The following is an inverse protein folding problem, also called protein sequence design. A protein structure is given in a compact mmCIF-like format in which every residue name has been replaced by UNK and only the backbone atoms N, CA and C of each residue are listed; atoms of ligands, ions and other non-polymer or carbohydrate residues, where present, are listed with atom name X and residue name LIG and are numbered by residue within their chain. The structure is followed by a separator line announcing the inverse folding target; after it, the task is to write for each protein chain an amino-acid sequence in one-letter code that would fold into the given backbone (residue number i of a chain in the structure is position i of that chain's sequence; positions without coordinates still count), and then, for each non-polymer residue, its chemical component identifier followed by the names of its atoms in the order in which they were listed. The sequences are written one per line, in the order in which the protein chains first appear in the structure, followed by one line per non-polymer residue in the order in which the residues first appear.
data_IF_747264361698
#
_entry.id   IF_747264361698
#
_cell.length_a   1.000
_cell.length_b   1.000
_cell.length_c   1.000
_cell.angle_alpha   90.00
_cell.angle_beta   90.00
_cell.angle_gamma   90.00
#
_symmetry.space_group_name_H-M   'P 1'
#
loop_
_entity.id
_entity.type
_entity.pdbx_description
1 polymer ?
#
# COMPACT_ATOMS: atom_id res chain seq x y z
N UNK A 1 5.01 -7.98 -9.93
CA UNK A 1 6.44 -7.84 -9.13
C UNK A 1 6.11 -6.27 -8.66
N UNK A 2 6.52 -6.11 -7.22
CA UNK A 2 6.24 -5.10 -6.92
C UNK A 2 7.54 -4.11 -7.63
N UNK A 3 7.12 -2.90 -6.61
CA UNK A 3 8.36 -2.10 -6.88
C UNK A 3 9.76 -1.97 -6.24
N UNK A 4 10.29 -3.45 -6.39
CA UNK A 4 11.53 -4.17 -6.06
C UNK A 4 12.26 -3.70 -4.67
N UNK A 5 11.28 -3.26 -3.43
CA UNK A 5 11.54 -2.78 -2.62
C UNK A 5 11.51 -4.42 -1.62
N UNK A 6 12.72 -4.31 -0.72
CA UNK A 6 13.01 -5.04 0.03
C UNK A 6 11.87 -5.76 1.36
N UNK A 7 11.08 -4.54 1.57
CA UNK A 7 10.25 -4.66 2.61
C UNK A 7 8.96 -3.64 2.80
N UNK A 8 8.39 -3.47 3.74
CA UNK A 8 7.76 -2.38 4.60
C UNK A 8 7.73 -2.55 5.86
N UNK A 9 7.61 -1.30 5.91
CA UNK A 9 7.65 -0.98 7.77
C UNK A 9 6.21 -0.26 7.93
N UNK A 10 5.03 -1.09 8.53
CA UNK A 10 3.46 -0.61 8.79
C UNK A 10 3.20 -1.09 10.01
N UNK A 11 2.43 -0.69 10.56
CA UNK A 11 1.63 -0.90 11.65
C UNK A 11 0.65 -2.38 11.58
N UNK A 12 0.37 -2.09 9.99
CA UNK A 12 -0.37 -3.58 9.77
C UNK A 12 -0.08 -4.54 8.70
N UNK A 13 1.10 -5.55 9.75
CA UNK A 13 2.09 -6.34 8.64
C UNK A 13 1.11 -7.22 8.00
N UNK A 14 -0.01 -7.92 8.90
CA UNK A 14 -0.94 -8.94 8.46
C UNK A 14 -2.03 -8.44 6.75
N UNK A 15 -2.39 -6.61 6.75
CA UNK A 15 -2.57 -6.49 5.72
C UNK A 15 -1.48 -6.42 4.61
N UNK A 16 -0.82 -5.70 4.90
CA UNK A 16 1.01 -5.95 3.80
C UNK A 16 0.97 -7.17 3.37
N UNK A 17 0.67 -8.45 4.06
CA UNK A 17 1.05 -9.53 3.80
C UNK A 17 -0.27 -10.05 2.91
N UNK A 18 -1.21 -10.09 3.00
CA UNK A 18 -2.34 -10.41 2.73
C UNK A 18 -2.78 -9.58 1.06
N UNK A 19 -2.46 -8.11 1.08
CA UNK A 19 -1.93 -7.76 0.10
C UNK A 19 -0.74 -8.11 -0.97
N UNK A 20 0.05 -8.46 -0.64
CA UNK A 20 1.28 -8.43 -1.38
C UNK A 20 0.75 -10.59 -1.84
N UNK A 21 0.29 -10.74 -1.30
CA UNK A 21 -0.15 -12.41 -1.86
C UNK A 21 -1.53 -12.22 -2.68
N UNK A 22 -2.18 -11.10 -3.08
CA UNK A 22 -3.86 -11.35 -3.21
C UNK A 22 -3.79 -11.93 -5.34
N UNK A 23 -4.89 -12.32 -5.47
CA UNK A 23 -4.43 -12.79 -6.88
C UNK A 23 -4.62 -11.95 -7.68
N UNK A 24 -4.65 -10.82 -7.96
CA UNK A 24 -4.73 -9.84 -8.88
C UNK A 24 -3.16 -9.20 -9.19
N UNK A 25 -2.16 -9.63 -8.16
CA UNK A 25 -1.07 -9.12 -8.63
C UNK A 25 -0.27 -10.09 -8.88
N UNK A 26 -0.98 -11.30 -8.93
CA UNK A 26 -0.32 -12.75 -9.36
C UNK A 26 -0.60 -12.69 -11.09
N UNK A 27 -1.31 -11.86 -11.65
CA UNK A 27 -2.36 -11.58 -12.60
C UNK A 27 -0.93 -11.06 -14.07
N UNK A 28 -0.38 -10.96 -13.64
CA UNK A 28 0.93 -10.45 -14.48
C UNK A 28 0.71 -9.40 -15.81
N UNK A 29 0.77 -10.08 -16.94
CA UNK A 29 0.55 -9.54 -18.38
C UNK A 29 -0.77 -10.13 -18.20
N UNK A 30 -1.66 -10.57 -17.73
CA UNK A 30 -2.63 -11.46 -17.94
C UNK A 30 -3.94 -9.89 -17.27
N UNK A 31 -3.19 -8.70 -16.37
CA UNK A 31 -4.44 -7.98 -16.04
C UNK A 31 -4.89 -6.92 -16.91
N UNK A 32 -6.68 -7.40 -16.64
CA UNK A 32 -7.44 -6.43 -17.51
C UNK A 32 -7.04 -4.87 -17.12
N UNK A 33 -7.22 -4.44 -18.33
CA UNK A 33 -7.11 -2.80 -18.86
C UNK A 33 -7.24 -1.76 -17.61
N UNK A 34 -8.85 -2.25 -16.44
CA UNK A 34 -9.33 -0.97 -15.79
C UNK A 34 -8.64 -1.62 -14.69
N UNK A 35 -7.80 -2.67 -14.34
CA UNK A 35 -6.60 -3.21 -13.17
C UNK A 35 -5.38 -2.20 -13.54
N UNK A 36 -4.88 -1.72 -14.27
CA UNK A 36 -3.61 -1.08 -14.45
C UNK A 36 -3.89 0.79 -13.81
N UNK A 37 -2.70 0.80 -12.67
CA UNK A 37 -2.87 1.69 -12.11
C UNK A 37 -2.84 2.88 -13.66
N UNK A 38 -3.46 4.10 -12.87
CA UNK A 38 -3.65 5.28 -13.89
C UNK A 38 -1.62 5.85 -13.87
N UNK A 39 -0.88 6.19 -14.62
CA UNK A 39 -0.02 6.89 -14.59
C UNK A 39 -0.19 8.30 -13.67
N UNK A 40 0.89 8.57 -12.94
CA UNK A 40 0.54 10.09 -12.48
C UNK A 40 0.07 11.03 -13.30
N UNK A 41 -0.58 11.57 -13.49
CA UNK A 41 -1.83 13.12 -13.87
C UNK A 41 -2.62 12.74 -14.74
N UNK A 42 -2.23 11.10 -15.01
CA UNK A 42 -3.31 10.65 -16.40
C UNK A 42 -5.22 10.67 -16.29
N UNK A 43 -5.10 11.03 -14.44
CA UNK A 43 -6.86 11.31 -14.24
C UNK A 43 -6.89 12.57 -14.54
N UNK A 44 -6.25 14.02 -14.32
CA UNK A 44 -6.31 15.02 -14.45
C UNK A 44 -7.26 15.71 -15.86
N UNK A 45 -6.74 14.81 -17.04
CA UNK A 45 -8.00 14.91 -18.23
C UNK A 45 -9.45 14.25 -18.51
N UNK A 46 -9.83 13.79 -16.91
CA UNK A 46 -10.94 13.10 -16.66
C UNK A 46 -11.74 14.04 -15.87
N UNK A 47 -11.12 15.37 -15.06
CA UNK A 47 -11.92 16.05 -14.01
C UNK A 47 -12.19 17.32 -14.75
N UNK A 48 -13.69 17.53 -14.29
CA UNK A 48 -14.34 18.83 -14.35
C UNK A 48 -13.00 19.85 -14.25
N UNK A 49 -12.70 20.74 -15.06
CA UNK A 49 -12.19 22.22 -14.68
C UNK A 49 -12.25 22.58 -13.70
N UNK A 50 -13.62 22.83 -13.83
CA UNK A 50 -14.18 24.09 -13.04
C UNK A 50 -13.66 23.48 -11.17
N UNK A 51 -14.04 22.09 -10.80
CA UNK A 51 -13.51 21.17 -9.66
C UNK A 51 -12.03 20.95 -9.34
N UNK A 52 -11.06 21.70 -10.50
CA UNK A 52 -9.68 21.72 -9.94
C UNK A 52 -9.45 23.04 -9.14
N UNK A 53 -8.19 22.59 -8.06
CA UNK A 53 -7.81 23.67 -7.39
C UNK A 53 -6.90 24.94 -8.29
N UNK A 54 -7.75 26.13 -7.81
CA UNK A 54 -6.83 27.27 -9.08
C UNK A 54 -5.36 26.60 -8.98
N UNK A 55 -5.29 27.76 -10.12
CA UNK A 55 -3.79 27.28 -10.59
C UNK A 55 -2.89 27.66 -9.32
N UNK A 56 -1.74 27.10 -9.63
CA UNK A 56 -0.59 27.15 -8.02
C UNK A 56 -0.11 28.69 -9.15
N UNK A 57 0.71 29.47 -7.48
CA UNK A 57 0.97 31.09 -7.64
C UNK A 57 2.37 30.33 -8.37
N UNK A 58 3.15 31.29 -9.18
CA UNK A 58 4.08 31.46 -9.42
C UNK A 58 5.44 31.17 -8.37
N UNK A 59 6.06 30.36 -8.03
CA UNK A 59 7.42 30.26 -7.39
C UNK A 59 7.94 31.59 -7.36
N UNK A 60 8.39 32.11 -6.12
CA UNK A 60 8.80 33.54 -5.96
C UNK A 60 10.42 32.93 -6.64
N UNK A 61 10.93 34.17 -6.85
CA UNK A 61 12.36 34.29 -7.58
C UNK A 61 13.19 33.94 -6.27
N UNK A 62 14.43 33.38 -6.36
CA UNK A 62 14.95 33.12 -5.30
C UNK A 62 16.17 33.98 -5.98
N UNK A 63 16.42 33.97 -4.54
CA UNK A 63 18.00 35.25 -4.82
C UNK A 63 19.39 34.40 -3.88
N UNK A 64 20.52 35.21 -3.80
CA UNK A 64 21.03 34.51 -3.21
C UNK A 64 20.56 34.72 -1.53
N UNK A 65 20.60 35.37 -1.10
CA UNK A 65 20.16 36.04 0.01
C UNK A 65 19.18 34.50 0.51
N UNK A 66 18.30 34.06 -0.10
CA UNK A 66 17.24 33.10 -0.27
C UNK A 66 18.05 31.71 0.25
N UNK A 67 18.97 31.91 -0.42
CA UNK A 67 19.72 30.00 -0.26
C UNK A 67 21.22 30.28 0.01
N UNK A 68 21.86 31.34 0.45
CA UNK A 68 22.80 31.50 1.66
C UNK A 68 22.50 30.79 3.36
N UNK A 69 22.70 29.51 3.26
CA UNK A 69 22.47 29.49 4.35
C UNK A 69 23.77 29.63 5.86
N UNK A 70 23.55 30.24 6.47
CA UNK A 70 24.93 30.50 7.63
C UNK A 70 26.02 29.09 7.67
N UNK A 71 27.24 29.43 8.03
CA UNK A 71 28.34 28.44 8.26
C UNK A 71 27.15 27.32 9.40
N UNK A 72 27.19 26.57 9.80
CA UNK A 72 27.34 25.47 10.42
C UNK A 72 27.76 25.87 11.82
N UNK A 73 26.98 25.55 12.84
CA UNK A 73 28.45 25.97 14.25
C UNK A 73 29.03 24.83 14.63
N UNK A 74 29.92 25.43 15.22
CA UNK A 74 31.43 24.36 15.68
C UNK A 74 30.50 23.35 15.92
N UNK A 75 31.14 21.87 16.00
CA UNK A 75 30.56 20.86 16.88
C UNK A 75 31.40 20.75 17.70
N UNK A 76 30.72 20.58 18.58
CA UNK A 76 31.29 20.25 20.50
C UNK A 76 31.00 18.93 20.16
N UNK A 77 32.49 18.17 20.67
CA UNK A 77 32.38 16.56 20.97
C UNK A 77 31.94 16.21 22.23
N UNK A 78 30.51 15.69 22.46
CA UNK A 78 29.94 15.02 23.68
C UNK A 78 30.67 13.66 23.77
N UNK A 79 31.03 13.78 25.09
CA UNK A 79 32.09 12.72 25.30
C UNK A 79 30.87 11.64 26.24
N UNK A 80 29.76 11.70 25.72
CA UNK A 80 28.80 11.12 27.22
C UNK A 80 28.14 9.48 26.08
N UNK A 81 28.98 8.47 26.40
CA UNK A 81 28.78 7.66 25.98
C UNK A 81 27.79 6.78 26.90
N UNK A 82 26.77 6.16 26.35
CA UNK A 82 26.28 5.16 26.92
C UNK A 82 24.21 5.32 26.50
N UNK A 83 23.84 5.29 25.84
CA UNK A 83 22.41 4.99 25.34
C UNK A 83 22.12 3.53 25.34
N UNK A 84 21.77 2.89 26.55
CA UNK A 84 21.33 1.25 26.48
C UNK A 84 19.84 1.26 25.57
N UNK A 85 20.35 0.76 24.35
CA UNK A 85 18.58 0.50 23.48
C UNK A 85 17.91 0.05 23.63
N UNK A 86 16.69 0.48 24.31
CA UNK A 86 15.66 -0.49 24.76
C UNK A 86 15.17 -1.07 23.72
N UNK A 87 15.49 -2.58 23.91
CA UNK A 87 14.69 -3.64 22.65
C UNK A 87 13.01 -3.57 22.78
N UNK A 88 12.69 -2.96 21.70
CA UNK A 88 10.88 -3.03 21.78
C UNK A 88 10.33 -4.32 21.76
N UNK A 89 9.59 -4.37 22.31
CA UNK A 89 8.76 -5.77 22.52
C UNK A 89 7.73 -6.24 21.24
N UNK A 90 8.61 -7.53 21.38
CA UNK A 90 7.89 -8.32 20.11
C UNK A 90 6.26 -8.69 19.95
N UNK A 91 6.33 -7.91 18.23
CA UNK A 91 4.91 -7.87 17.88
C UNK A 91 3.58 -8.88 18.34
N UNK A 92 2.70 -8.84 18.78
CA UNK A 92 1.81 -9.43 18.95
C UNK A 92 0.74 -9.62 17.98
N UNK A 93 0.49 -11.25 17.66
CA UNK A 93 0.28 -11.89 16.57
C UNK A 93 -1.10 -11.65 16.28
N UNK A 94 -0.87 -11.07 14.17
CA UNK A 94 -1.92 -10.44 13.88
C UNK A 94 -3.11 -11.48 13.93
N UNK A 95 -4.15 -10.06 14.49
CA UNK A 95 -5.52 -11.08 14.53
C UNK A 95 -6.38 -11.19 13.25
N UNK A 96 -6.64 -12.42 13.16
CA UNK A 96 -7.35 -13.37 11.67
C UNK A 96 -8.13 -11.86 11.41
N UNK A 97 -8.19 -11.72 9.94
CA UNK A 97 -9.20 -11.16 9.62
C UNK A 97 -10.37 -11.80 10.29
N UNK A 98 -11.83 -11.18 10.40
CA UNK A 98 -12.90 -11.89 10.49
C UNK A 98 -14.31 -12.12 9.54
N UNK A 99 -13.26 -12.30 7.98
CA UNK A 99 -14.21 -12.52 6.79
C UNK A 99 -14.20 -14.31 7.71
N UNK A 100 -15.93 -14.78 7.57
CA UNK A 100 -16.30 -15.93 7.66
C UNK A 100 -16.14 -16.26 6.52
N UNK A 101 -15.07 -17.51 6.30
CA UNK A 101 -15.26 -18.84 5.27
C UNK A 101 -16.08 -19.45 5.17
N UNK A 102 -16.96 -19.42 4.49
CA UNK A 102 -18.15 -19.72 4.53
C UNK A 102 -18.12 -21.13 3.76
N UNK A 103 -17.49 -22.33 4.11
CA UNK A 103 -16.90 -23.50 3.51
C UNK A 103 -18.61 -24.29 3.46
N UNK A 104 -19.34 -23.98 3.98
CA UNK A 104 -20.85 -24.67 3.99
C UNK A 104 -21.63 -24.76 2.59
N UNK A 105 -21.41 -23.30 2.02
CA UNK A 105 -22.18 -23.27 0.49
C UNK A 105 -21.81 -23.88 -0.57
N UNK A 106 -20.28 -24.73 -0.35
CA UNK A 106 -19.95 -24.93 -1.36
C UNK A 106 -20.28 -26.64 -1.26
N UNK A 107 -20.17 -26.79 0.13
CA UNK A 107 -20.70 -28.36 -0.04
C UNK A 107 -21.98 -28.83 -0.57
N UNK A 108 -23.44 -27.74 -0.21
CA UNK A 108 -24.20 -27.78 -0.53
C UNK A 108 -24.66 -27.41 -1.86
N UNK A 109 -23.86 -27.03 -2.86
CA UNK A 109 -24.11 -26.41 -4.19
C UNK A 109 -23.43 -27.83 -5.06
N UNK A 110 -22.54 -28.38 -4.60
CA UNK A 110 -22.24 -29.50 -4.97
C UNK A 110 -22.76 -31.10 -4.80
N UNK A 111 -23.59 -30.93 -3.56
CA UNK A 111 -24.37 -31.88 -3.66
C UNK A 111 -26.05 -31.56 -4.69
N UNK A 112 -26.37 -30.76 -4.87
CA UNK A 112 -27.34 -30.34 -5.41
C UNK A 112 -27.25 -30.75 -7.02
N UNK A 113 -26.15 -30.34 -7.16
CA UNK A 113 -25.56 -30.77 -8.36
C UNK A 113 -25.83 -32.41 -9.06
N UNK A 114 -24.99 -33.08 -7.62
CA UNK A 114 -25.13 -34.33 -8.16
C UNK A 114 -26.34 -35.17 -8.10
N UNK A 115 -27.21 -34.58 -7.00
CA UNK A 115 -28.95 -34.81 -7.10
C UNK A 115 -29.33 -34.83 -8.81
N UNK A 116 -29.44 -33.67 -9.21
CA UNK A 116 -30.39 -33.24 -10.41
C UNK A 116 -29.31 -34.06 -11.91
N UNK A 117 -27.92 -34.27 -11.71
CA UNK A 117 -27.77 -35.22 -12.74
C UNK A 117 -27.86 -36.85 -12.57
N UNK A 118 -28.41 -36.93 -11.92
CA UNK A 118 -29.10 -38.61 -11.72
C UNK A 118 -30.35 -38.72 -11.86
N UNK A 119 -31.51 -37.44 -11.52
CA UNK A 119 -32.60 -37.80 -11.62
C UNK A 119 -32.58 -37.00 -13.01
N UNK A 120 -32.01 -37.08 -14.04
CA UNK A 120 -31.66 -36.84 -15.23
C UNK A 120 -31.48 -37.75 -15.97
N UNK A 121 -31.22 -39.04 -15.83
CA UNK A 121 -30.80 -40.29 -16.02
C UNK A 121 -31.64 -41.05 -16.02
#
# INVERSE_FOLDING_TARGET
MGAGINGIITDFPGTANAYRNNRCLKMGNKKPGYMKPTPPGGLLPIVNAALLPPAEAPNPVLTESDVAEPPLPSVTKNTSTSGNGTVASPPTSPKPSGQPQSTTYVLFSSLGIFLTTLLLL
#
